data_IF_206737365245
#
_entry.id   IF_206737365245
#
_cell.length_a   1.000
_cell.length_b   1.000
_cell.length_c   1.000
_cell.angle_alpha   90.00
_cell.angle_beta   90.00
_cell.angle_gamma   90.00
#
_symmetry.space_group_name_H-M   'P 1'
#
loop_
_entity.id
_entity.type
_entity.pdbx_description
1 polymer ?
#
# COMPACT_ATOMS: atom_id res chain seq x y z
N UNK A 1 -9.40 18.74 -10.23
CA UNK A 1 -8.47 17.26 -9.75
C UNK A 1 -9.83 16.47 -10.31
N UNK A 2 -9.30 15.60 -11.26
CA UNK A 2 -10.21 14.68 -11.84
C UNK A 2 -9.96 12.85 -11.15
N UNK A 3 -11.15 12.15 -11.61
CA UNK A 3 -10.96 10.56 -11.37
C UNK A 3 -9.64 10.38 -11.52
N UNK A 4 -8.92 10.87 -12.80
CA UNK A 4 -7.73 9.80 -12.84
C UNK A 4 -6.46 10.65 -12.63
N UNK A 5 -6.78 11.44 -11.62
CA UNK A 5 -5.67 12.35 -10.96
C UNK A 5 -5.76 11.89 -9.84
N UNK A 6 -6.62 11.46 -9.18
CA UNK A 6 -7.05 11.04 -8.00
C UNK A 6 -6.40 9.40 -8.03
N UNK A 7 -6.90 8.66 -8.94
CA UNK A 7 -6.53 7.67 -9.33
C UNK A 7 -5.12 7.58 -8.70
N UNK A 8 -4.13 8.40 -9.69
CA UNK A 8 -2.86 8.06 -9.82
C UNK A 8 -1.86 8.61 -8.40
N UNK A 9 -3.06 9.41 -7.31
CA UNK A 9 -2.52 9.92 -6.14
C UNK A 9 -2.07 8.66 -4.95
N UNK A 10 -3.39 8.03 -5.54
CA UNK A 10 -3.77 6.86 -4.32
C UNK A 10 -2.65 5.47 -5.28
N UNK A 11 -1.96 5.39 -6.22
CA UNK A 11 -1.33 4.28 -7.28
C UNK A 11 0.03 5.03 -6.15
N UNK A 12 0.37 6.36 -6.38
CA UNK A 12 1.60 6.83 -5.69
C UNK A 12 1.86 6.73 -4.46
N UNK A 13 0.63 6.51 -3.69
CA UNK A 13 0.75 6.22 -2.08
C UNK A 13 0.78 4.83 -1.99
N UNK A 14 -0.15 4.28 -2.47
CA UNK A 14 0.30 2.39 -3.02
C UNK A 14 1.68 2.20 -2.63
N UNK A 15 2.75 2.81 -4.11
CA UNK A 15 3.95 2.53 -4.20
C UNK A 15 4.79 2.67 -2.84
N UNK A 16 5.05 3.89 -2.47
CA UNK A 16 5.36 4.62 -0.97
C UNK A 16 4.88 3.58 0.33
N UNK A 17 3.67 3.13 0.24
CA UNK A 17 3.60 2.06 1.61
C UNK A 17 4.11 0.70 0.83
N UNK A 18 4.07 0.10 -0.12
CA UNK A 18 4.96 -0.67 -0.82
C UNK A 18 6.65 -0.42 -0.18
N UNK A 19 6.66 0.05 -0.60
CA UNK A 19 8.63 0.29 -0.55
C UNK A 19 8.56 0.93 0.84
N UNK A 20 8.13 0.91 2.04
CA UNK A 20 7.71 1.20 3.17
C UNK A 20 7.40 -0.64 3.84
N UNK A 21 6.97 -1.30 3.21
CA UNK A 21 6.66 -2.69 3.25
C UNK A 21 7.85 -3.73 3.35
N UNK A 22 8.26 -3.06 1.97
CA UNK A 22 9.88 -3.69 1.67
C UNK A 22 10.96 -3.48 2.77
N UNK A 23 10.80 -2.10 3.02
CA UNK A 23 12.11 -2.03 4.14
C UNK A 23 11.52 -2.86 5.27
N UNK A 24 10.56 -2.92 5.31
CA UNK A 24 9.94 -3.66 7.12
C UNK A 24 10.44 -5.07 6.75
N UNK A 25 10.15 -5.66 5.49
CA UNK A 25 10.53 -7.34 5.43
C UNK A 25 12.06 -7.27 5.55
N UNK A 26 12.99 -6.42 5.01
CA UNK A 26 14.42 -6.95 4.78
C UNK A 26 14.81 -6.55 6.46
N UNK A 27 14.16 -5.71 7.56
CA UNK A 27 14.34 -5.36 8.66
C UNK A 27 14.32 -6.92 9.30
N UNK A 28 13.34 -6.95 8.97
CA UNK A 28 12.73 -8.65 9.66
C UNK A 28 13.56 -9.88 9.63
N UNK A 29 14.19 -9.88 7.75
CA UNK A 29 14.85 -10.75 8.09
C UNK A 29 16.48 -10.71 8.75
N UNK A 30 17.00 -9.92 9.86
CA UNK A 30 18.21 -9.55 10.61
C UNK A 30 18.02 -9.40 12.11
N UNK A 31 16.27 -9.36 12.33
CA UNK A 31 15.83 -8.80 13.38
C UNK A 31 16.11 -10.41 14.64
N UNK A 32 15.89 -9.82 15.80
CA UNK A 32 16.17 -10.54 17.34
C UNK A 32 14.41 -11.16 17.05
N UNK A 33 14.31 -12.29 17.40
CA UNK A 33 13.12 -12.76 17.85
C UNK A 33 12.03 -11.77 19.04
N UNK A 34 12.26 -11.05 19.58
CA UNK A 34 11.86 -9.84 20.27
C UNK A 34 10.84 -9.51 19.55
N UNK A 35 11.77 -8.72 18.38
CA UNK A 35 10.84 -7.44 17.71
C UNK A 35 10.02 -8.04 16.17
N UNK A 36 10.25 -9.31 16.09
CA UNK A 36 9.34 -10.29 14.89
C UNK A 36 8.36 -10.19 15.19
N UNK A 37 7.63 -10.66 15.86
CA UNK A 37 6.27 -10.25 16.39
C UNK A 37 5.69 -8.49 15.47
N UNK A 38 6.64 -8.16 16.42
CA UNK A 38 5.78 -6.52 16.09
C UNK A 38 5.65 -6.17 14.66
N UNK A 39 7.21 -6.27 13.57
CA UNK A 39 7.59 -6.28 12.56
C UNK A 39 6.35 -7.22 11.48
N UNK A 40 6.35 -8.41 11.83
CA UNK A 40 5.07 -8.54 10.76
C UNK A 40 3.64 -8.20 11.25
N UNK A 41 3.57 -7.47 12.37
CA UNK A 41 2.29 -7.02 12.91
C UNK A 41 1.97 -5.73 11.78
N UNK A 42 3.46 -5.27 11.82
CA UNK A 42 3.56 -3.48 11.24
C UNK A 42 3.53 -3.63 9.21
N UNK A 43 3.91 -5.08 8.70
CA UNK A 43 4.15 -5.58 7.78
C UNK A 43 2.18 -5.90 7.13
N UNK A 44 1.90 -6.42 8.24
CA UNK A 44 -0.02 -6.84 7.88
C UNK A 44 -0.77 -5.37 7.80
N UNK A 45 -0.39 -4.53 8.97
CA UNK A 45 -1.56 -3.70 8.70
C UNK A 45 -0.74 -2.34 7.15
N UNK A 46 0.30 -2.61 7.33
CA UNK A 46 0.55 -1.48 6.00
C UNK A 46 0.34 -2.55 4.36
N UNK A 47 0.08 -3.75 4.34
CA UNK A 47 -0.93 -4.30 3.33
C UNK A 47 -1.89 -4.07 3.06
N UNK A 48 -2.80 -4.20 4.40
CA UNK A 48 -4.21 -3.41 4.24
C UNK A 48 -3.89 -1.82 3.86
N UNK A 49 -3.55 -1.35 4.28
CA UNK A 49 -3.44 0.48 3.96
C UNK A 49 -3.18 0.52 1.87
N UNK A 50 -2.01 -0.37 1.60
CA UNK A 50 -1.47 -0.78 -0.08
C UNK A 50 -3.02 -1.02 -0.30
N UNK A 51 -3.27 -2.33 -0.02
CA UNK A 51 -4.83 -2.69 -0.52
C UNK A 51 -6.13 -1.80 -1.04
N UNK A 52 -6.15 -1.19 0.01
CA UNK A 52 -7.24 0.15 0.39
C UNK A 52 -6.57 1.09 -0.45
N UNK A 53 -5.65 1.60 -0.46
CA UNK A 53 -5.03 2.62 -1.65
C UNK A 53 -5.34 1.76 -3.66
N UNK A 54 -5.08 1.11 -3.27
CA UNK A 54 -4.81 0.25 -4.43
C UNK A 54 -6.24 0.05 -5.37
N UNK A 55 -7.42 -0.15 -4.23
CA UNK A 55 -8.77 -0.46 -4.35
C UNK A 55 -9.35 0.73 -4.76
N UNK A 56 -9.05 1.41 -4.19
CA UNK A 56 -9.40 3.11 -4.50
C UNK A 56 -8.99 3.45 -5.92
N UNK A 57 -7.86 3.44 -6.23
CA UNK A 57 -7.46 3.96 -7.63
C UNK A 57 -7.80 3.16 -8.48
N UNK A 58 -8.15 1.78 -8.32
CA UNK A 58 -9.29 1.32 -9.78
C UNK A 58 -10.09 1.39 -9.50
N UNK A 59 -10.69 2.21 -8.85
CA UNK A 59 -11.84 2.66 -8.71
C UNK A 59 -12.58 3.38 -9.29
N UNK A 60 -11.44 4.74 -8.89
CA UNK A 60 -11.87 5.50 -10.09
C UNK A 60 -10.96 5.57 -11.22
N UNK A 61 -9.89 4.73 -11.26
CA UNK A 61 -9.77 4.95 -12.85
C UNK A 61 -10.96 3.81 -13.91
N UNK A 62 -11.54 3.41 -13.07
CA UNK A 62 -13.03 2.43 -13.48
C UNK A 62 -13.90 3.55 -14.18
N UNK A 63 -14.41 4.48 -12.67
CA UNK A 63 -14.86 5.46 -13.16
C UNK A 63 -14.41 6.59 -14.46
N UNK A 64 -13.22 6.80 -14.50
CA UNK A 64 -12.34 8.17 -15.12
C UNK A 64 -12.94 7.23 -16.77
N UNK A 65 -12.98 5.42 -16.73
CA UNK A 65 -12.59 5.60 -18.48
C UNK A 65 -14.64 5.00 -18.39
N UNK A 66 -15.39 5.33 -17.73
CA UNK A 66 -17.06 5.13 -17.44
C UNK A 66 -17.32 3.75 -17.30
N UNK A 67 -16.43 2.52 -16.73
CA UNK A 67 -16.71 1.10 -16.66
C UNK A 67 -17.51 1.21 -15.78
N UNK A 68 -17.88 1.55 -14.67
CA UNK A 68 -18.52 1.61 -13.67
C UNK A 68 -19.68 2.64 -13.38
#
# INVERSE_FOLDING_TARGET
>A
MNYYEWSNEYYKSALEVNDSIEKLKNQRKIAPKSIVKELDSRITEYKKIYNDCMSIANHLMNRYYGLD
#
